data_IF_109599439189
#
_entry.id   IF_109599439189
#
_cell.length_a   1.000
_cell.length_b   1.000
_cell.length_c   1.000
_cell.angle_alpha   90.00
_cell.angle_beta   90.00
_cell.angle_gamma   90.00
#
_symmetry.space_group_name_H-M   'P 1'
#
loop_
_entity.id
_entity.type
_entity.pdbx_description
1 polymer ?
#
# COMPACT_ATOMS: atom_id res chain seq x y z
N UNK A 1 -10.08 -3.41 -5.20
CA UNK A 1 -9.68 -2.59 -3.85
C UNK A 1 -9.81 -3.45 -2.58
N UNK A 2 -10.92 -3.95 -2.40
CA UNK A 2 -11.25 -5.05 -0.92
C UNK A 2 -9.98 -5.76 -0.80
N UNK A 3 -9.61 -6.63 -1.71
CA UNK A 3 -8.54 -7.78 -1.02
C UNK A 3 -7.32 -6.63 -0.80
N UNK A 4 -6.72 -5.60 -1.29
CA UNK A 4 -6.02 -5.07 -1.60
C UNK A 4 -5.82 -4.16 0.26
N UNK A 5 -7.40 -3.70 0.47
CA UNK A 5 -7.39 -3.27 2.02
C UNK A 5 -7.31 -4.01 2.93
N UNK A 6 -7.56 -5.46 2.61
CA UNK A 6 -7.67 -6.62 3.58
C UNK A 6 -6.28 -7.04 3.79
N UNK A 7 -5.68 -7.32 2.71
CA UNK A 7 -4.31 -7.28 2.76
C UNK A 7 -3.19 -6.49 3.95
N UNK A 8 -3.44 -5.06 3.27
CA UNK A 8 -3.11 -4.06 3.96
C UNK A 8 -3.49 -4.01 6.04
N UNK A 9 -4.71 -4.53 6.02
CA UNK A 9 -5.37 -4.78 7.42
C UNK A 9 -5.02 -5.52 8.01
N UNK A 10 -4.28 -6.51 7.32
CA UNK A 10 -3.42 -7.57 7.91
C UNK A 10 -2.14 -7.55 8.48
N UNK A 11 -1.07 -6.70 7.65
CA UNK A 11 -0.09 -6.50 8.13
C UNK A 11 0.20 -4.78 8.37
N UNK A 12 -0.01 -4.44 9.06
CA UNK A 12 -0.59 -2.89 9.73
C UNK A 12 1.17 -2.78 9.94
N UNK A 13 1.80 -3.08 10.53
CA UNK A 13 3.15 -2.91 10.52
C UNK A 13 4.20 -2.98 9.42
N UNK A 14 4.03 -3.37 8.71
CA UNK A 14 5.03 -3.94 7.07
C UNK A 14 4.73 -3.26 6.35
N UNK A 15 6.33 -2.38 6.19
CA UNK A 15 6.19 -1.48 4.75
C UNK A 15 6.62 -2.32 3.81
N UNK A 16 5.29 -1.82 2.55
CA UNK A 16 5.99 -2.39 1.32
C UNK A 16 6.00 -1.59 0.06
N UNK A 17 6.17 -2.21 -0.90
CA UNK A 17 6.40 -1.87 -2.29
C UNK A 17 4.99 -2.54 -3.45
N UNK A 18 4.79 -1.52 -4.25
CA UNK A 18 3.96 -2.05 -4.99
C UNK A 18 4.00 -3.58 -5.79
N UNK A 19 5.57 -3.95 -5.95
CA UNK A 19 5.71 -5.27 -6.16
C UNK A 19 5.23 -6.10 -5.15
N UNK A 20 5.64 -6.31 -4.00
CA UNK A 20 5.54 -6.96 -2.90
C UNK A 20 3.83 -6.99 -2.94
N UNK A 21 2.97 -6.15 -3.00
CA UNK A 21 1.67 -5.98 -2.83
C UNK A 21 1.06 -7.13 -4.16
N UNK A 22 1.51 -6.73 -5.09
CA UNK A 22 1.04 -7.52 -6.16
C UNK A 22 1.97 -8.77 -6.27
N UNK A 23 2.57 -9.00 -5.67
CA UNK A 23 2.79 -10.64 -5.45
C UNK A 23 2.06 -11.07 -4.32
N UNK A 24 1.57 -10.43 -3.47
CA UNK A 24 1.04 -11.41 -2.22
C UNK A 24 -0.11 -11.58 -2.71
N UNK A 25 -0.95 -10.39 -3.41
CA UNK A 25 -2.38 -10.17 -3.66
C UNK A 25 -3.28 -10.93 -5.22
N UNK A 26 -1.49 -10.95 -6.00
CA UNK A 26 -2.18 -11.70 -7.07
C UNK A 26 -2.73 -10.94 -7.93
N UNK A 27 -3.17 -9.77 -8.20
CA UNK A 27 -3.18 -8.78 -9.11
C UNK A 27 -2.00 -7.33 -9.42
N UNK A 28 -2.61 -7.25 -10.67
CA UNK A 28 -1.50 -6.54 -12.12
C UNK A 28 -1.17 -5.59 -11.20
N UNK A 29 0.49 -5.15 -11.08
CA UNK A 29 1.10 -4.25 -10.57
C UNK A 29 0.65 -2.85 -11.11
N UNK A 30 -0.43 -2.60 -11.96
CA UNK A 30 -0.71 -1.30 -12.79
C UNK A 30 -1.87 -1.02 -11.85
N UNK A 31 -2.79 -2.04 -11.63
CA UNK A 31 -3.70 -1.89 -10.70
C UNK A 31 -3.53 -1.50 -9.09
N UNK A 32 -2.78 -2.44 -8.54
CA UNK A 32 -1.95 -2.23 -7.44
C UNK A 32 -1.80 -0.72 -7.22
N UNK A 33 -0.66 -0.31 -8.13
CA UNK A 33 -0.08 1.02 -8.15
C UNK A 33 -1.18 1.97 -8.11
N UNK A 34 -2.41 1.79 -8.96
CA UNK A 34 -3.20 2.87 -8.82
C UNK A 34 -4.15 2.97 -7.23
N UNK A 35 -4.38 1.71 -6.77
CA UNK A 35 -5.37 2.08 -5.74
C UNK A 35 -4.09 2.84 -4.41
N UNK A 36 -2.60 2.13 -4.83
CA UNK A 36 -2.02 2.65 -3.93
C UNK A 36 -1.68 4.00 -3.38
N UNK A 37 -1.68 4.49 -4.58
CA UNK A 37 -1.75 6.31 -5.30
C UNK A 37 -3.06 6.55 -4.64
N UNK A 38 -3.78 6.18 -4.71
CA UNK A 38 -5.20 6.61 -4.52
C UNK A 38 -5.37 6.37 -2.55
N UNK A 39 -4.98 5.32 -1.38
CA UNK A 39 -4.90 5.10 -0.33
C UNK A 39 -3.87 6.66 0.44
N UNK A 40 -2.72 6.60 -0.54
CA UNK A 40 -1.86 7.48 -0.21
C UNK A 40 -2.36 8.94 0.07
N UNK A 41 -3.26 9.08 -0.84
CA UNK A 41 -3.93 10.66 -1.02
C UNK A 41 -4.95 10.94 -0.16
N UNK A 42 -5.90 9.89 0.02
CA UNK A 42 -6.85 9.87 1.56
C UNK A 42 -6.15 9.63 2.57
N UNK A 43 -4.46 9.90 3.14
CA UNK A 43 -4.36 9.66 3.96
C UNK A 43 -3.79 8.43 5.15
N UNK A 44 -4.54 7.19 4.77
CA UNK A 44 -4.51 5.90 4.64
C UNK A 44 -3.36 5.24 4.96
N UNK A 45 -2.49 5.39 3.75
CA UNK A 45 -0.94 5.29 3.80
C UNK A 45 -0.14 6.31 3.80
N UNK A 46 0.98 5.72 4.50
CA UNK A 46 2.39 6.83 4.65
C UNK A 46 3.44 6.29 3.41
N UNK A 47 3.82 6.92 2.66
CA UNK A 47 4.72 7.01 1.35
C UNK A 47 5.72 7.60 2.22
N UNK A 48 7.23 6.45 1.96
CA UNK A 48 8.64 6.84 1.59
C UNK A 48 9.25 6.48 0.14
N UNK A 49 10.13 6.97 0.17
CA UNK A 49 10.87 6.73 -1.06
C UNK A 49 12.24 6.49 -0.68
N UNK A 50 12.70 5.28 -1.45
CA UNK A 50 14.43 4.69 -0.71
C UNK A 50 15.16 4.39 -2.27
N UNK A 51 16.17 4.86 -2.48
CA UNK A 51 16.81 5.15 -3.45
C UNK A 51 17.65 3.62 -3.38
N UNK A 52 17.49 3.19 -4.18
CA UNK A 52 18.25 1.88 -4.65
C UNK A 52 19.87 2.17 -5.50
N UNK A 53 20.46 1.24 -5.56
CA UNK A 53 21.80 1.42 -5.65
C UNK A 53 21.71 1.66 -7.23
N UNK A 54 20.45 1.79 -8.27
CA UNK A 54 20.70 2.93 -9.53
C UNK A 54 20.20 3.68 -9.47
N UNK A 55 19.90 4.36 -7.95
CA UNK A 55 20.06 5.66 -8.19
C UNK A 55 18.30 5.92 -8.10
N UNK A 56 17.23 4.60 -8.80
CA UNK A 56 15.80 5.17 -8.99
C UNK A 56 14.97 4.88 -7.77
N UNK A 57 14.39 5.82 -7.43
CA UNK A 57 13.38 6.08 -6.63
C UNK A 57 12.38 4.51 -6.47
N UNK A 58 12.50 4.02 -5.48
CA UNK A 58 11.24 3.09 -4.60
C UNK A 58 10.44 3.60 -4.40
N UNK A 59 9.30 3.58 -4.01
CA UNK A 59 7.96 4.16 -3.23
C UNK A 59 7.60 2.67 -2.30
N UNK A 60 7.54 2.98 -0.66
CA UNK A 60 7.39 1.91 -0.41
C UNK A 60 6.04 2.49 0.45
N UNK A 61 5.18 1.80 1.21
CA UNK A 61 3.57 2.29 2.00
C UNK A 61 3.71 1.42 3.02
N UNK A 62 2.91 2.05 3.91
CA UNK A 62 2.94 1.98 5.08
C UNK A 62 1.43 2.01 6.05
N UNK A 63 0.39 1.26 6.43
CA UNK A 63 -0.75 2.02 6.72
C UNK A 63 -0.19 3.10 8.34
N UNK A 64 -1.27 4.16 8.02
CA UNK A 64 -1.41 5.12 9.34
C UNK A 64 -1.99 4.30 10.38
N UNK A 65 -1.64 3.72 11.88
CA UNK A 65 -2.50 3.67 12.81
C UNK A 65 -3.33 4.60 12.79
N UNK A 66 -3.39 5.37 12.97
CA UNK A 66 -4.57 6.18 12.97
C UNK A 66 -5.94 6.36 12.14
N UNK A 67 -5.39 5.89 10.90
CA UNK A 67 -6.23 5.61 10.33
C UNK A 67 -7.12 3.93 9.82
N UNK A 68 -6.75 2.92 10.74
CA UNK A 68 -7.05 1.73 10.31
C UNK A 68 -8.34 1.76 10.43
N UNK A 69 -9.37 2.41 10.97
CA UNK A 69 -10.69 2.51 11.02
C UNK A 69 -11.48 2.82 9.70
N UNK A 70 -10.54 4.20 8.88
CA UNK A 70 -10.91 4.58 7.78
C UNK A 70 -10.67 3.74 6.64
N UNK A 71 -9.59 2.82 6.97
CA UNK A 71 -9.66 1.47 6.09
C UNK A 71 -10.32 0.59 5.76
N UNK A 72 -11.00 0.08 7.48
CA UNK A 72 -11.86 -1.01 7.07
C UNK A 72 -13.73 -0.77 6.89
N UNK A 73 -13.24 0.70 6.45
CA UNK A 73 -14.98 0.91 5.78
C UNK A 73 -15.05 0.71 4.15
N UNK A 74 -13.47 0.42 3.78
CA UNK A 74 -13.49 0.33 2.34
C UNK A 74 -13.16 -1.24 2.30
N UNK A 75 -12.85 -1.86 3.32
CA UNK A 75 -12.98 -3.57 3.29
C UNK A 75 -14.34 -4.28 3.15
N UNK A 76 -15.00 -3.47 3.42
CA UNK A 76 -16.42 -4.14 3.28
C UNK A 76 -16.91 -4.52 2.37
#
# INVERSE_FOLDING_TARGET
LRTICQWIDTHPDVEFSTDDLANAVNISRVSCRKYLIWLAQITILFTSIHYGATGRPVYRYRLQPEQIGLLRQYCQ
#
